data_IF_400360887405
#
_entry.id   IF_400360887405
#
_cell.length_a   1.000
_cell.length_b   1.000
_cell.length_c   1.000
_cell.angle_alpha   90.00
_cell.angle_beta   90.00
_cell.angle_gamma   90.00
#
_symmetry.space_group_name_H-M   'P 1'
#
loop_
_entity.id
_entity.type
_entity.pdbx_description
1 polymer ?
#
# COMPACT_ATOMS: atom_id res chain seq x y z
N UNK A 1 -16.30 -33.34 59.56
CA UNK A 1 -16.15 -32.09 58.27
C UNK A 1 -14.48 -31.88 58.19
N UNK A 2 -14.06 -31.71 56.97
CA UNK A 2 -12.82 -31.32 56.88
C UNK A 2 -12.70 -29.99 56.85
N UNK A 3 -11.98 -29.40 57.81
CA UNK A 3 -11.68 -27.73 57.87
C UNK A 3 -11.05 -27.60 56.93
N UNK A 4 -11.49 -26.78 56.49
CA UNK A 4 -11.07 -25.52 55.46
C UNK A 4 -9.74 -24.77 55.67
N UNK A 5 -9.02 -25.34 55.45
CA UNK A 5 -7.43 -24.22 55.40
C UNK A 5 -7.57 -23.11 54.58
N UNK A 6 -7.18 -21.87 55.38
CA UNK A 6 -7.54 -20.66 54.39
C UNK A 6 -6.19 -20.21 53.88
N UNK A 7 -5.67 -19.75 53.01
CA UNK A 7 -5.11 -18.88 52.23
C UNK A 7 -4.26 -18.18 52.82
N UNK A 8 -2.57 -17.80 53.20
CA UNK A 8 -2.06 -17.41 53.43
C UNK A 8 -1.41 -16.10 53.29
N UNK A 9 -1.24 -14.74 53.86
CA UNK A 9 -0.68 -13.48 52.95
C UNK A 9 0.93 -13.51 52.11
N UNK A 10 1.63 -14.92 53.12
CA UNK A 10 2.43 -14.59 51.73
C UNK A 10 2.27 -16.16 50.81
N UNK A 11 1.30 -16.49 50.63
CA UNK A 11 0.94 -17.31 49.60
C UNK A 11 0.09 -16.78 48.80
N UNK A 12 -0.27 -15.67 49.05
CA UNK A 12 -1.08 -14.47 48.30
C UNK A 12 0.12 -13.57 47.53
N UNK A 13 1.03 -13.39 48.55
CA UNK A 13 2.06 -12.39 48.46
C UNK A 13 2.87 -13.26 46.85
N UNK A 14 3.13 -14.45 46.88
CA UNK A 14 4.03 -15.40 45.98
C UNK A 14 3.09 -15.24 44.61
N UNK A 15 1.82 -15.93 44.47
CA UNK A 15 1.13 -15.83 43.63
C UNK A 15 1.07 -14.25 43.07
N UNK A 16 0.84 -13.54 43.23
CA UNK A 16 1.09 -12.42 42.64
C UNK A 16 2.22 -12.01 42.07
N UNK A 17 3.00 -12.09 42.57
CA UNK A 17 4.62 -11.79 41.99
C UNK A 17 4.79 -12.82 40.45
N UNK A 18 4.50 -13.91 41.16
CA UNK A 18 4.36 -14.40 39.61
C UNK A 18 3.65 -14.06 39.00
N UNK A 19 2.45 -14.21 38.68
CA UNK A 19 1.48 -13.53 37.73
C UNK A 19 2.05 -12.25 37.16
N UNK A 20 2.62 -11.34 38.03
CA UNK A 20 3.33 -10.32 37.50
C UNK A 20 4.51 -10.15 36.72
N UNK A 21 5.24 -11.04 37.04
CA UNK A 21 6.56 -11.91 36.14
C UNK A 21 5.93 -12.73 34.74
N UNK A 22 4.65 -13.33 34.90
CA UNK A 22 3.98 -13.72 33.50
C UNK A 22 3.26 -12.60 32.60
N UNK A 23 2.70 -11.90 33.41
CA UNK A 23 2.04 -10.65 32.60
C UNK A 23 3.41 -9.57 32.23
N UNK A 24 4.46 -9.70 32.38
CA UNK A 24 5.10 -8.37 31.67
C UNK A 24 5.71 -9.46 30.71
N UNK A 25 5.96 -10.23 30.77
CA UNK A 25 6.58 -11.43 29.46
C UNK A 25 5.49 -11.51 28.54
N UNK A 26 4.38 -11.71 28.69
CA UNK A 26 2.98 -11.96 27.92
C UNK A 26 2.94 -11.00 26.54
N UNK A 27 2.97 -9.78 27.15
CA UNK A 27 2.42 -8.40 26.61
C UNK A 27 3.34 -8.06 25.31
N UNK A 28 4.77 -7.91 25.22
CA UNK A 28 5.60 -7.60 24.36
C UNK A 28 5.53 -8.49 23.37
N UNK A 29 4.95 -9.51 23.34
CA UNK A 29 5.04 -11.22 22.36
C UNK A 29 3.43 -10.74 21.67
N UNK A 30 2.74 -10.31 22.19
CA UNK A 30 1.19 -10.16 21.54
C UNK A 30 1.33 -8.68 20.63
N UNK A 31 2.12 -7.76 21.02
CA UNK A 31 2.28 -6.58 20.12
C UNK A 31 3.05 -7.06 18.83
N UNK A 32 4.08 -7.83 18.98
CA UNK A 32 5.03 -8.34 18.30
C UNK A 32 4.34 -8.77 17.17
N UNK A 33 3.22 -10.06 17.41
CA UNK A 33 2.43 -10.45 16.63
C UNK A 33 1.81 -9.43 15.53
N UNK A 34 0.82 -8.00 16.18
CA UNK A 34 0.35 -7.63 15.08
C UNK A 34 1.32 -6.87 14.72
N UNK A 35 2.12 -6.25 14.76
CA UNK A 35 3.55 -5.25 14.12
C UNK A 35 3.48 -6.34 12.47
N UNK A 36 4.08 -7.87 13.19
CA UNK A 36 4.53 -9.13 11.58
C UNK A 36 3.47 -8.94 11.03
N UNK A 37 1.90 -8.91 11.53
CA UNK A 37 1.12 -9.07 10.59
C UNK A 37 0.74 -7.51 9.62
N UNK A 38 0.90 -6.55 10.37
CA UNK A 38 0.73 -5.19 9.65
C UNK A 38 1.93 -5.15 8.66
N UNK A 39 3.00 -5.85 9.39
CA UNK A 39 4.44 -5.34 8.20
C UNK A 39 4.08 -6.51 6.74
N UNK A 40 3.46 -7.87 7.39
CA UNK A 40 3.13 -8.70 5.90
C UNK A 40 1.97 -7.75 4.87
N UNK A 41 1.04 -7.27 5.58
CA UNK A 41 -0.20 -6.48 5.23
C UNK A 41 0.23 -5.60 4.22
N UNK A 42 1.44 -4.50 4.80
CA UNK A 42 2.12 -3.40 4.07
C UNK A 42 2.89 -3.64 2.97
N UNK A 43 3.36 -5.03 3.00
CA UNK A 43 4.49 -5.65 1.91
C UNK A 43 3.65 -6.01 0.87
N UNK A 44 2.48 -6.58 0.98
CA UNK A 44 1.71 -7.25 0.08
C UNK A 44 0.60 -5.81 -0.73
N UNK A 45 -0.19 -5.04 0.10
CA UNK A 45 0.00 -3.52 -0.70
C UNK A 45 0.94 -3.02 -1.31
N UNK A 46 2.00 -2.89 -0.42
CA UNK A 46 3.32 -2.05 -1.81
C UNK A 46 3.75 -2.63 -3.10
N UNK A 47 3.48 -4.35 -2.83
CA UNK A 47 3.50 -5.02 -4.15
C UNK A 47 2.24 -4.92 -5.54
N UNK A 48 0.79 -4.55 -4.86
CA UNK A 48 0.10 -4.09 -5.59
C UNK A 48 0.20 -2.87 -6.36
N UNK A 49 0.39 -1.74 -5.23
CA UNK A 49 0.80 -0.49 -5.53
C UNK A 49 1.66 -0.46 -6.89
N UNK A 50 3.18 -1.47 -6.86
CA UNK A 50 4.26 -1.17 -7.64
C UNK A 50 3.78 -2.14 -9.22
N UNK A 51 3.18 -2.93 -8.68
CA UNK A 51 2.08 -4.24 -10.48
C UNK A 51 1.68 -2.61 -10.74
N UNK A 52 0.80 -2.30 -10.15
CA UNK A 52 0.14 -0.97 -11.16
C UNK A 52 0.28 0.06 -11.65
N UNK A 53 1.77 0.41 -11.01
CA UNK A 53 2.11 1.67 -11.44
C UNK A 53 3.31 0.80 -12.92
N UNK A 54 3.82 -0.65 -12.92
CA UNK A 54 4.61 -1.24 -13.44
C UNK A 54 3.40 -1.05 -14.82
N UNK A 55 2.41 -1.79 -14.59
CA UNK A 55 1.25 -1.86 -15.72
C UNK A 55 0.37 -0.52 -16.67
N UNK A 56 0.91 0.63 -15.53
CA UNK A 56 0.58 1.97 -16.11
C UNK A 56 1.83 2.34 -17.01
N UNK A 57 2.73 2.09 -16.68
CA UNK A 57 4.45 2.49 -16.99
C UNK A 57 4.74 1.95 -18.60
N UNK A 58 4.22 0.55 -18.13
CA UNK A 58 3.88 -0.40 -20.02
C UNK A 58 3.42 0.12 -20.57
N UNK A 59 1.64 0.55 -20.00
CA UNK A 59 0.58 1.22 -21.47
C UNK A 59 0.98 2.52 -21.88
N UNK A 60 1.69 3.13 -20.98
CA UNK A 60 1.96 4.70 -21.34
C UNK A 60 3.32 5.16 -21.00
N UNK A 61 4.23 4.22 -21.90
CA UNK A 61 5.91 4.01 -21.86
C UNK A 61 6.38 4.89 -23.04
N UNK A 62 6.86 5.85 -22.52
CA UNK A 62 7.36 7.44 -22.84
C UNK A 62 8.62 7.84 -22.41
N UNK A 63 9.44 7.81 -23.19
CA UNK A 63 11.07 8.33 -22.99
C UNK A 63 11.40 9.93 -23.51
N UNK A 64 11.12 11.04 -22.87
CA UNK A 64 11.49 12.51 -22.96
C UNK A 64 10.91 12.27 -24.04
N UNK A 65 11.87 13.06 -24.85
CA UNK A 65 11.68 13.74 -26.41
C UNK A 65 11.38 11.91 -27.38
N UNK A 66 11.46 11.15 -27.04
CA UNK A 66 11.68 10.29 -27.94
C UNK A 66 10.23 9.72 -28.39
N UNK A 67 9.85 9.17 -29.54
CA UNK A 67 8.40 8.50 -29.88
C UNK A 67 7.79 7.90 -28.81
N UNK A 68 6.79 7.96 -28.04
CA UNK A 68 6.21 6.98 -27.24
C UNK A 68 6.21 5.79 -27.44
N UNK A 69 6.46 4.24 -26.88
CA UNK A 69 6.40 3.00 -26.98
C UNK A 69 5.64 2.52 -26.90
N UNK A 70 4.12 3.25 -25.45
CA UNK A 70 3.02 2.61 -24.75
C UNK A 70 2.34 2.99 -25.89
N UNK A 71 1.38 1.40 -25.94
CA UNK A 71 0.10 1.21 -27.35
C UNK A 71 -0.49 2.82 -26.70
N UNK A 72 -1.19 2.96 -25.34
CA UNK A 72 -1.66 4.07 -24.78
C UNK A 72 -1.88 5.35 -25.46
N UNK A 73 -0.03 5.41 -25.43
CA UNK A 73 0.61 6.95 -25.57
C UNK A 73 -0.07 7.01 -26.92
N UNK A 74 0.35 6.07 -27.86
CA UNK A 74 0.29 6.34 -29.02
C UNK A 74 -1.16 6.71 -29.83
N UNK A 75 -1.64 5.59 -29.07
CA UNK A 75 -3.67 5.87 -29.53
C UNK A 75 -4.02 7.30 -28.83
N UNK A 76 -3.58 8.10 -27.57
CA UNK A 76 -3.98 9.12 -27.05
C UNK A 76 -3.25 9.94 -26.38
N UNK A 77 -2.14 10.75 -27.88
CA UNK A 77 -1.31 12.23 -27.21
C UNK A 77 -1.06 12.95 -26.32
N UNK A 78 -2.77 13.35 -26.33
CA UNK A 78 -2.98 14.76 -25.41
C UNK A 78 -2.59 13.98 -23.49
N UNK A 79 -3.46 12.94 -24.09
CA UNK A 79 -3.67 12.34 -22.52
C UNK A 79 -2.52 11.88 -22.18
N UNK A 80 -1.24 11.46 -22.72
CA UNK A 80 -0.05 10.68 -22.50
C UNK A 80 0.64 11.95 -21.89
N UNK A 81 0.59 13.24 -22.46
CA UNK A 81 1.46 14.22 -21.68
C UNK A 81 0.93 14.72 -20.25
N UNK A 82 -0.36 14.44 -20.31
CA UNK A 82 -0.79 15.34 -18.86
C UNK A 82 -0.92 14.06 -17.98
N UNK A 83 -0.99 13.05 -18.21
CA UNK A 83 -1.36 11.88 -17.26
C UNK A 83 0.28 11.17 -16.85
N UNK A 84 1.43 11.37 -17.56
CA UNK A 84 2.62 10.45 -17.80
C UNK A 84 4.27 11.73 -17.37
N UNK A 85 4.78 11.37 -16.35
CA UNK A 85 5.79 12.56 -16.43
C UNK A 85 6.69 12.53 -17.52
N UNK A 86 8.08 12.77 -17.54
CA UNK A 86 9.07 12.66 -18.72
C UNK A 86 9.63 11.32 -18.27
N UNK A 87 9.57 10.24 -17.78
CA UNK A 87 10.35 9.44 -17.63
C UNK A 87 8.53 8.11 -17.90
N UNK A 88 7.75 8.73 -18.42
CA UNK A 88 6.33 7.40 -18.70
C UNK A 88 5.86 7.43 -17.62
N UNK A 89 6.14 7.38 -16.13
CA UNK A 89 5.26 6.97 -14.99
C UNK A 89 4.44 8.33 -14.81
N UNK A 90 3.21 7.07 -14.02
CA UNK A 90 2.49 8.92 -13.36
C UNK A 90 2.70 9.20 -12.27
N UNK A 91 2.22 11.10 -12.90
CA UNK A 91 2.90 12.19 -12.26
C UNK A 91 2.06 12.16 -10.85
N UNK A 92 0.77 11.73 -10.09
CA UNK A 92 0.09 11.00 -9.17
C UNK A 92 -0.59 9.92 -9.02
N UNK A 93 -0.35 9.24 -7.77
CA UNK A 93 -1.22 8.30 -7.59
C UNK A 93 -2.50 7.89 -8.22
N UNK A 94 -3.51 8.99 -7.98
CA UNK A 94 -4.60 9.29 -8.31
C UNK A 94 -5.01 9.20 -9.58
N UNK A 95 -3.81 9.24 -10.49
CA UNK A 95 -3.61 8.91 -11.96
C UNK A 95 -4.32 7.58 -12.20
N UNK A 96 -3.86 6.61 -11.13
CA UNK A 96 -3.81 5.44 -11.17
C UNK A 96 -5.38 4.38 -11.45
N UNK A 97 -6.19 5.62 -10.30
CA UNK A 97 -7.85 5.17 -10.45
C UNK A 97 -8.34 5.24 -11.42
N UNK A 98 -7.66 6.22 -12.05
CA UNK A 98 -8.91 6.97 -13.29
C UNK A 98 -8.17 7.55 -14.43
N UNK A 99 -7.95 7.40 -15.61
CA UNK A 99 -7.23 7.84 -16.75
C UNK A 99 -7.88 7.83 -18.21
N UNK A 100 -8.33 9.12 -18.41
CA UNK A 100 -9.69 9.84 -19.16
C UNK A 100 -8.51 9.42 -20.71
N UNK A 101 -9.58 8.35 -21.38
CA UNK A 101 -8.54 8.45 -22.70
C UNK A 101 -9.42 9.35 -24.08
N UNK A 102 -8.23 10.12 -25.10
CA UNK A 102 -8.73 10.90 -25.86
C UNK A 102 -8.09 10.32 -27.27
N UNK A 103 -8.97 9.39 -27.69
CA UNK A 103 -8.98 8.81 -29.28
C UNK A 103 -9.98 8.75 -29.89
N UNK A 104 -9.99 8.36 -31.02
CA UNK A 104 -11.46 7.87 -32.07
C UNK A 104 -11.85 6.58 -31.82
N UNK A 105 -11.49 5.65 -30.93
CA UNK A 105 -12.01 4.91 -30.69
C UNK A 105 -12.65 4.86 -29.17
N UNK A 106 -12.99 6.18 -28.53
CA UNK A 106 -13.80 6.00 -27.31
C UNK A 106 -15.29 6.51 -27.70
N UNK A 107 -15.38 6.73 -29.37
CA UNK A 107 -16.87 6.90 -29.96
C UNK A 107 -17.67 5.77 -30.67
N UNK A 108 -17.09 4.26 -30.21
CA UNK A 108 -17.44 3.46 -31.41
C UNK A 108 -17.63 2.00 -30.30
N UNK A 109 -18.88 1.93 -29.25
CA UNK A 109 -19.01 1.22 -28.66
C UNK A 109 -17.91 0.49 -26.83
N UNK A 110 -18.84 0.58 -25.74
CA UNK A 110 -19.40 -0.43 -24.86
C UNK A 110 -18.01 -0.49 -24.03
N UNK A 111 -16.58 0.05 -23.88
CA UNK A 111 -15.35 -0.28 -22.93
C UNK A 111 -14.92 1.37 -22.56
N UNK A 112 -15.87 1.36 -21.52
CA UNK A 112 -15.17 2.75 -20.67
C UNK A 112 -14.12 3.83 -21.75
N UNK A 113 -14.72 4.86 -21.84
CA UNK A 113 -13.74 5.91 -21.40
C UNK A 113 -12.64 6.37 -20.85
N UNK A 114 -12.41 5.24 -19.34
CA UNK A 114 -11.79 5.15 -18.34
C UNK A 114 -11.30 4.53 -18.25
N UNK A 115 -9.63 4.63 -18.51
CA UNK A 115 -8.75 2.79 -17.92
C UNK A 115 -8.38 3.48 -16.30
N UNK A 116 -8.38 2.00 -15.77
CA UNK A 116 -8.05 2.34 -14.01
C UNK A 116 -7.53 0.80 -13.75
N UNK A 117 -6.29 1.42 -12.94
CA UNK A 117 -5.13 0.34 -12.57
C UNK A 117 -5.50 -0.08 -11.32
N UNK A 118 -6.07 0.57 -10.46
CA UNK A 118 -6.47 0.40 -8.65
C UNK A 118 -8.27 0.62 -9.14
N UNK A 119 -8.29 -0.32 -7.99
CA UNK A 119 -10.07 0.45 -7.34
C UNK A 119 -10.44 1.17 -6.49
N UNK A 120 -9.35 1.58 -5.57
CA UNK A 120 -8.87 2.64 -5.02
C UNK A 120 -7.20 2.49 -4.30
N UNK A 121 -7.03 3.96 -4.01
CA UNK A 121 -5.35 4.09 -3.45
C UNK A 121 -5.52 2.75 -2.25
N UNK A 122 -5.04 1.82 -1.82
CA UNK A 122 -4.74 0.67 -1.21
C UNK A 122 -4.37 1.84 0.60
N UNK A 123 -4.67 1.24 1.25
CA UNK A 123 -4.32 2.08 2.99
C UNK A 123 -3.36 1.58 3.65
N UNK A 124 -2.32 2.40 4.35
CA UNK A 124 -0.96 1.89 4.85
C UNK A 124 -1.16 1.10 6.36
N UNK A 125 -0.97 -0.10 6.41
CA UNK A 125 -1.73 -0.61 7.73
C UNK A 125 -0.76 -0.32 9.34
N UNK A 126 0.15 0.60 8.49
CA UNK A 126 1.63 1.07 9.87
C UNK A 126 0.76 2.79 9.62
N UNK A 127 0.62 3.48 9.27
CA UNK A 127 0.37 4.73 9.43
C UNK A 127 -0.87 5.58 9.69
N UNK A 128 -1.90 3.87 9.72
CA UNK A 128 -3.34 4.05 9.18
C UNK A 128 -3.62 5.49 8.11
N UNK A 129 -2.77 5.90 7.03
CA UNK A 129 -2.99 6.82 6.10
C UNK A 129 -3.29 6.18 4.60
N UNK A 130 -4.08 7.00 3.93
CA UNK A 130 -3.58 6.80 2.32
C UNK A 130 -2.70 7.48 1.62
N UNK A 131 -1.84 8.21 2.53
CA UNK A 131 -0.66 8.98 2.05
C UNK A 131 0.83 8.38 1.81
N UNK A 132 1.18 8.31 1.02
CA UNK A 132 2.15 7.24 0.65
C UNK A 132 3.04 7.91 0.27
N UNK A 133 4.41 7.62 0.79
CA UNK A 133 5.78 8.50 0.68
C UNK A 133 5.92 8.24 -1.04
N UNK A 134 6.72 8.74 -1.48
CA UNK A 134 7.06 8.75 -2.90
C UNK A 134 8.68 8.96 -2.79
N UNK A 135 9.26 8.39 -3.38
CA UNK A 135 10.67 8.66 -3.61
C UNK A 135 10.59 8.44 -5.27
N UNK A 136 11.60 9.40 -5.76
CA UNK A 136 12.07 9.20 -7.43
C UNK A 136 13.60 9.08 -7.18
N UNK A 137 13.72 8.37 -7.98
CA UNK A 137 15.41 8.28 -8.78
C UNK A 137 15.88 9.37 -8.42
N UNK A 138 16.02 10.85 -8.55
CA UNK A 138 16.13 12.36 -8.57
C UNK A 138 16.14 12.70 -7.38
N UNK A 139 15.95 11.95 -6.16
CA UNK A 139 15.78 12.38 -5.11
C UNK A 139 16.76 12.56 -4.68
N UNK A 140 17.66 13.19 -3.47
CA UNK A 140 18.74 13.15 -2.84
C UNK A 140 18.84 11.97 -1.88
N UNK A 141 20.01 11.28 -1.66
CA UNK A 141 20.15 9.81 -0.91
C UNK A 141 19.95 10.20 0.52
N UNK A 142 19.03 9.70 1.02
CA UNK A 142 19.10 9.62 2.54
C UNK A 142 20.19 9.26 3.87
#
# INVERSE_FOLDING_TARGET
>A
MPAHSGVTLIELLVTLVIMFILASVALPIAKLSVKRSQELELRHTLRTLRTAIDAFHLDWARDGNAPPTGKLCLENKTTCQESTGVTGYPKTLDTLLKVKLTGEKAQLGEQSEIKRYLRKIPFDPITETTEWGLRCFQDEPD
#
